data_IF_653840503869
#
_entry.id   IF_653840503869
#
_cell.length_a   1.000
_cell.length_b   1.000
_cell.length_c   1.000
_cell.angle_alpha   90.00
_cell.angle_beta   90.00
_cell.angle_gamma   90.00
#
_symmetry.space_group_name_H-M   'P 1'
#
loop_
_entity.id
_entity.type
_entity.pdbx_description
1 polymer ?
#
# COMPACT_ATOMS: atom_id res chain seq x y z
N UNK A 1 23.50 -9.07 4.81
CA UNK A 1 22.31 -10.05 5.95
C UNK A 1 21.64 -8.67 5.71
N UNK A 2 21.63 -7.45 6.01
CA UNK A 2 20.79 -6.05 6.33
C UNK A 2 20.49 -5.96 4.63
N UNK A 3 21.54 -5.84 4.06
CA UNK A 3 20.78 -5.61 2.32
C UNK A 3 19.66 -6.57 1.82
N UNK A 4 19.77 -8.32 1.96
CA UNK A 4 18.60 -8.71 1.43
C UNK A 4 17.94 -8.89 2.15
N UNK A 5 17.87 -8.56 3.32
CA UNK A 5 16.30 -8.07 4.42
C UNK A 5 15.77 -6.97 4.15
N UNK A 6 16.49 -5.97 3.14
CA UNK A 6 15.64 -4.62 3.14
C UNK A 6 15.21 -4.62 1.66
N UNK A 7 16.18 -5.91 0.47
CA UNK A 7 15.53 -5.97 -0.65
C UNK A 7 13.76 -6.99 -0.36
N UNK A 8 14.61 -8.14 0.38
CA UNK A 8 13.22 -8.83 0.81
C UNK A 8 11.86 -8.30 1.06
N UNK A 9 12.30 -7.20 2.07
CA UNK A 9 10.99 -6.88 2.55
C UNK A 9 10.26 -5.55 1.22
N UNK A 10 11.47 -4.97 0.41
CA UNK A 10 10.47 -4.03 -0.27
C UNK A 10 9.89 -4.36 -1.45
N UNK A 11 10.48 -5.51 -1.83
CA UNK A 11 9.56 -6.33 -2.94
C UNK A 11 8.08 -7.09 -2.46
N UNK A 12 8.53 -7.82 -1.06
CA UNK A 12 7.44 -7.98 -0.77
C UNK A 12 6.28 -6.78 -0.75
N UNK A 13 6.19 -5.85 -0.04
CA UNK A 13 5.51 -5.10 0.16
C UNK A 13 5.14 -4.70 -0.96
N UNK A 14 6.06 -4.08 -2.40
CA UNK A 14 5.98 -4.07 -3.58
C UNK A 14 4.68 -4.84 -4.52
N UNK A 15 5.13 -5.97 -4.39
CA UNK A 15 3.78 -7.22 -4.64
C UNK A 15 2.56 -7.20 -4.00
N UNK A 16 3.04 -6.82 -2.90
CA UNK A 16 1.36 -6.63 -1.60
C UNK A 16 0.37 -5.76 -2.52
N UNK A 17 1.15 -4.15 -2.43
CA UNK A 17 0.39 -3.77 -2.82
C UNK A 17 -0.19 -3.63 -4.04
N UNK A 18 0.49 -3.94 -5.68
CA UNK A 18 0.22 -4.28 -6.26
C UNK A 18 -0.87 -5.87 -6.40
N UNK A 19 -1.23 -6.54 -5.78
CA UNK A 19 -1.80 -7.23 -4.98
C UNK A 19 -3.37 -6.88 -4.62
N UNK A 20 -2.76 -5.89 -3.62
CA UNK A 20 -4.25 -4.73 -3.55
C UNK A 20 -4.85 -4.19 -4.67
N UNK A 21 -4.03 -3.34 -5.27
CA UNK A 21 -4.10 -3.02 -6.63
C UNK A 21 -5.29 -3.78 -7.61
N UNK A 22 -4.57 -4.73 -8.11
CA UNK A 22 -5.56 -5.89 -8.72
C UNK A 22 -6.56 -6.56 -8.02
N UNK A 23 -6.28 -6.51 -6.44
CA UNK A 23 -8.28 -6.94 -5.99
C UNK A 23 -9.47 -5.54 -6.21
N UNK A 24 -8.65 -4.51 -5.99
CA UNK A 24 -9.47 -2.83 -6.38
C UNK A 24 -9.92 -3.70 -8.10
N UNK A 25 -9.47 -3.91 -8.46
CA UNK A 25 -9.61 -3.97 -10.11
C UNK A 25 -10.84 -5.53 -10.66
N UNK A 26 -10.36 -6.44 -9.96
CA UNK A 26 -11.10 -7.60 -10.42
C UNK A 26 -11.71 -8.01 -9.23
N UNK A 27 -11.82 -7.46 -8.20
CA UNK A 27 -12.85 -7.60 -6.82
C UNK A 27 -13.37 -6.63 -6.33
N UNK A 28 -13.62 -5.32 -6.73
CA UNK A 28 -13.86 -4.21 -6.06
C UNK A 28 -14.68 -4.19 -4.57
N UNK A 29 -15.78 -5.18 -4.98
CA UNK A 29 -16.93 -5.65 -3.44
C UNK A 29 -15.92 -5.58 -2.43
N UNK A 30 -15.61 -6.89 -2.97
CA UNK A 30 -14.95 -7.63 -1.19
C UNK A 30 -13.52 -6.92 -1.14
N UNK A 31 -12.75 -6.40 -2.11
CA UNK A 31 -11.80 -5.40 -1.48
C UNK A 31 -12.09 -3.94 -0.71
N UNK A 32 -13.35 -3.19 -1.21
CA UNK A 32 -13.42 -2.34 -0.79
C UNK A 32 -14.13 -3.06 0.76
N UNK A 33 -14.81 -3.75 0.95
CA UNK A 33 -14.97 -4.26 2.39
C UNK A 33 -13.73 -4.45 2.87
N UNK A 34 -12.95 -5.03 2.82
CA UNK A 34 -11.94 -5.33 3.10
C UNK A 34 -10.51 -4.19 3.38
N UNK A 35 -10.94 -3.27 2.97
CA UNK A 35 -10.32 -2.02 3.19
C UNK A 35 -11.22 -1.03 4.44
N UNK A 36 -12.25 -1.92 4.68
CA UNK A 36 -12.98 -0.89 5.91
C UNK A 36 -13.96 -0.05 5.79
N UNK A 37 -14.08 0.45 4.03
CA UNK A 37 -15.19 1.39 3.78
C UNK A 37 -15.83 0.31 2.28
N UNK A 38 -16.61 -0.15 3.01
CA UNK A 38 -17.42 -0.96 1.55
C UNK A 38 -18.03 0.38 0.97
N UNK A 39 -18.15 -0.72 -0.26
CA UNK A 39 -18.80 0.17 -1.55
C UNK A 39 -19.94 0.45 -1.76
N UNK A 40 -20.42 1.26 -1.76
CA UNK A 40 -22.37 1.51 -1.64
C UNK A 40 -23.13 0.59 -3.41
N UNK A 41 -23.70 0.23 -3.01
CA UNK A 41 -24.85 -0.70 -3.88
C UNK A 41 -24.73 0.21 -5.12
N UNK A 42 -24.08 0.29 -6.50
CA UNK A 42 -24.13 0.93 -7.50
C UNK A 42 -23.38 2.26 -7.51
N UNK A 43 -22.62 2.78 -6.81
CA UNK A 43 -22.49 4.00 -6.59
C UNK A 43 -20.97 4.40 -7.08
N UNK A 44 -19.93 3.76 -6.52
CA UNK A 44 -18.62 3.63 -6.83
C UNK A 44 -17.97 3.15 -8.00
N UNK A 45 -18.30 2.32 -8.42
CA UNK A 45 -17.23 1.18 -9.67
C UNK A 45 -16.32 2.26 -10.41
N UNK A 46 -16.51 3.14 -10.75
CA UNK A 46 -15.00 4.07 -11.15
C UNK A 46 -14.16 4.27 -10.16
N UNK A 47 -14.37 5.08 -9.11
CA UNK A 47 -13.64 5.76 -7.67
C UNK A 47 -12.13 3.97 -7.15
N UNK A 48 -13.73 3.00 -7.11
CA UNK A 48 -12.82 1.50 -6.99
C UNK A 48 -12.05 1.30 -8.10
N UNK A 49 -12.00 1.46 -9.12
CA UNK A 49 -10.84 1.60 -10.61
C UNK A 49 -10.40 2.61 -10.40
N UNK A 50 -10.25 3.58 -10.09
CA UNK A 50 -9.08 4.28 -10.14
C UNK A 50 -8.28 3.91 -9.01
N UNK A 51 -8.95 3.75 -7.32
CA UNK A 51 -7.96 3.12 -6.46
C UNK A 51 -6.96 2.02 -6.94
N UNK A 52 -7.93 0.92 -7.21
CA UNK A 52 -7.22 -0.17 -8.10
C UNK A 52 -6.02 -0.01 -8.70
N UNK A 53 -6.21 1.48 -9.76
CA UNK A 53 -5.26 1.69 -10.89
C UNK A 53 -3.98 2.32 -9.58
N UNK A 54 -4.00 2.90 -9.43
CA UNK A 54 -3.18 3.85 -8.37
C UNK A 54 -2.19 3.01 -7.74
N UNK A 55 -3.02 1.80 -6.79
CA UNK A 55 -2.34 0.99 -6.19
C UNK A 55 -1.51 -0.02 -6.99
N UNK A 56 -2.16 -0.28 -7.94
CA UNK A 56 -1.36 -1.36 -9.10
C UNK A 56 -0.24 -0.25 -9.16
N UNK A 57 -0.17 0.90 -9.77
CA UNK A 57 1.12 1.30 -10.55
C UNK A 57 2.08 2.03 -9.36
N UNK A 58 1.65 2.21 -8.08
CA UNK A 58 2.68 1.95 -7.07
C UNK A 58 3.55 0.73 -6.97
N UNK A 59 3.19 -0.32 -6.57
CA UNK A 59 3.59 -1.73 -6.62
C UNK A 59 4.56 -1.61 -7.87
N UNK A 60 4.04 -1.46 -8.91
CA UNK A 60 4.90 -1.40 -10.14
C UNK A 60 6.41 -0.36 -10.16
N UNK A 61 5.77 0.88 -10.18
CA UNK A 61 6.56 1.74 -9.29
C UNK A 61 8.03 1.24 -8.84
N UNK A 62 7.67 0.62 -7.32
CA UNK A 62 8.58 0.35 -6.39
C UNK A 62 9.65 -0.55 -7.27
N UNK A 63 9.06 -1.96 -7.52
CA UNK A 63 9.85 -3.10 -8.52
C UNK A 63 10.83 -2.45 -9.27
N UNK A 64 9.86 -1.76 -10.33
CA UNK A 64 10.68 -0.31 -11.07
C UNK A 64 12.27 0.05 -10.44
N UNK A 65 11.90 0.85 -9.77
CA UNK A 65 12.41 1.24 -8.86
C UNK A 65 13.80 0.40 -7.85
N UNK A 66 13.45 -0.64 -7.44
CA UNK A 66 14.37 -1.29 -7.11
C UNK A 66 15.55 -2.00 -8.13
N UNK A 67 14.77 -2.49 -9.38
CA UNK A 67 15.23 -2.81 -10.54
C UNK A 67 16.12 -1.56 -11.32
N UNK A 68 16.01 -0.85 -11.47
CA UNK A 68 16.49 0.00 -12.40
C UNK A 68 16.97 1.53 -11.57
N UNK A 69 16.73 1.99 -10.63
CA UNK A 69 17.27 2.97 -9.68
C UNK A 69 17.99 2.59 -8.58
N UNK A 70 18.05 1.74 -7.95
CA UNK A 70 18.85 1.56 -7.15
C UNK A 70 18.14 1.29 -5.29
N UNK A 71 18.94 1.44 -4.18
CA UNK A 71 18.24 1.06 -3.31
C UNK A 71 18.02 2.62 -2.22
N UNK A 72 18.36 4.02 -2.89
CA UNK A 72 18.30 4.89 -2.03
C UNK A 72 16.95 5.55 -3.00
N UNK A 73 16.74 5.34 -4.07
CA UNK A 73 15.59 6.19 -4.80
C UNK A 73 14.23 5.08 -4.10
N UNK A 74 14.33 3.77 -4.80
CA UNK A 74 13.36 3.03 -3.59
C UNK A 74 13.05 2.82 -1.72
N UNK A 75 13.87 3.50 -1.45
CA UNK A 75 14.14 3.91 0.11
C UNK A 75 13.16 5.59 0.24
N UNK A 76 13.24 6.38 -0.74
CA UNK A 76 12.55 7.41 -0.68
C UNK A 76 11.06 7.55 -1.13
N UNK A 77 10.71 6.07 -2.38
CA UNK A 77 10.06 6.16 -2.67
C UNK A 77 8.58 5.19 -1.19
N UNK A 78 9.52 4.25 -0.47
CA UNK A 78 8.54 3.94 0.62
C UNK A 78 8.43 5.16 1.45
N UNK A 79 9.02 5.72 1.63
CA UNK A 79 9.16 7.14 3.07
C UNK A 79 7.50 7.70 2.39
N UNK A 80 7.89 8.43 0.95
CA UNK A 80 6.52 8.96 0.48
C UNK A 80 5.37 8.12 0.59
N UNK A 81 5.40 6.89 0.31
CA UNK A 81 4.49 6.20 -0.58
C UNK A 81 3.67 5.42 1.07
N UNK A 82 4.09 5.24 2.28
CA UNK A 82 4.02 5.12 3.70
C UNK A 82 2.84 6.76 4.15
N UNK A 83 2.78 7.79 3.13
CA UNK A 83 1.79 8.58 3.81
C UNK A 83 0.29 8.00 3.06
N UNK A 84 0.14 7.19 1.72
CA UNK A 84 -0.81 6.23 1.67
C UNK A 84 -1.49 5.62 2.85
N UNK A 85 -1.18 4.49 3.10
CA UNK A 85 -1.74 3.63 4.36
C UNK A 85 -1.67 4.53 5.56
N UNK A 86 -1.27 5.99 5.87
CA UNK A 86 -1.39 7.10 7.07
C UNK A 86 -2.50 7.25 6.55
N UNK A 87 -3.10 7.92 5.48
CA UNK A 87 -4.20 8.19 4.76
C UNK A 87 -5.35 7.16 5.07
N UNK A 88 -5.08 6.18 4.30
CA UNK A 88 -6.46 4.96 4.58
C UNK A 88 -6.97 5.04 6.27
N UNK A 89 -5.70 5.21 7.20
CA UNK A 89 -5.94 4.62 8.41
C UNK A 89 -6.98 5.85 8.99
N UNK A 90 -6.98 7.44 8.37
CA UNK A 90 -7.95 8.14 8.80
C UNK A 90 -9.25 8.52 8.43
N UNK A 91 -9.08 7.42 6.58
CA UNK A 91 -10.23 7.31 5.92
C UNK A 91 -11.13 6.55 6.68
N UNK A 92 -10.55 5.21 6.91
CA UNK A 92 -11.46 4.08 7.25
C UNK A 92 -12.08 4.99 9.14
N UNK A 93 -11.15 5.58 9.78
CA UNK A 93 -11.85 5.97 10.96
C UNK A 93 -13.11 7.22 10.77
N UNK A 94 -12.74 8.07 9.51
CA UNK A 94 -13.81 9.30 9.45
C UNK A 94 -14.82 8.68 8.48
N UNK A 95 -15.10 7.36 8.19
CA UNK A 95 -16.25 6.74 7.55
C UNK A 95 -16.35 5.69 7.73
N UNK A 96 -16.48 5.73 9.42
CA UNK A 96 -16.95 4.57 10.18
C UNK A 96 -16.79 3.07 10.05
N UNK A 97 -15.68 2.78 9.34
CA UNK A 97 -14.92 1.27 9.95
C UNK A 97 -14.27 1.32 10.90
N UNK A 98 -13.91 -0.10 11.23
CA UNK A 98 -13.61 -0.13 12.59
C UNK A 98 -11.92 0.02 13.21
N UNK A 99 -12.23 0.31 14.40
CA UNK A 99 -10.28 1.04 14.63
C UNK A 99 -9.86 -0.25 14.63
N UNK A 100 -9.72 -1.56 14.72
CA UNK A 100 -9.18 -2.77 14.36
C UNK A 100 -8.74 -3.12 13.05
N UNK A 101 -9.91 -2.12 12.04
CA UNK A 101 -9.00 -2.16 10.72
C UNK A 101 -8.04 -0.97 10.20
N UNK A 102 -8.74 0.06 11.09
CA UNK A 102 -7.42 1.24 10.55
C UNK A 102 -6.23 1.31 11.22
N UNK A 103 -6.22 0.60 12.65
CA UNK A 103 -4.90 0.53 13.42
C UNK A 103 -4.16 -0.95 13.15
N UNK A 104 -4.71 -1.62 12.92
CA UNK A 104 -4.72 -3.11 12.70
C UNK A 104 -4.18 -3.38 11.22
N UNK A 105 -4.47 -2.91 10.78
CA UNK A 105 -4.31 -2.74 9.31
C UNK A 105 -3.02 -1.76 8.53
N UNK A 106 -4.11 -0.50 8.27
CA UNK A 106 -3.72 0.38 7.45
C UNK A 106 -2.55 0.96 8.42
N UNK A 107 -2.30 1.50 9.81
CA UNK A 107 -1.22 2.00 10.52
C UNK A 107 -0.24 0.80 10.63
N UNK A 108 -0.64 -0.06 10.88
CA UNK A 108 0.34 -1.29 10.50
C UNK A 108 1.25 -1.41 9.49
N UNK A 109 0.22 -1.52 8.36
CA UNK A 109 1.12 -1.30 6.95
C UNK A 109 1.74 0.00 6.83
N UNK A 110 1.98 1.16 7.36
CA UNK A 110 2.47 2.64 7.23
C UNK A 110 3.63 1.96 7.89
N UNK A 111 3.44 1.60 9.03
CA UNK A 111 4.78 1.52 10.08
C UNK A 111 5.61 0.08 9.60
N UNK A 112 5.16 -0.79 8.90
CA UNK A 112 6.26 -1.80 7.72
C UNK A 112 6.52 -0.80 6.75
N UNK A 113 5.90 -0.21 6.10
CA UNK A 113 6.42 0.58 4.99
C UNK A 113 7.38 1.43 5.51
N UNK A 114 7.46 1.88 6.25
CA UNK A 114 8.50 2.94 7.18
C UNK A 114 9.63 2.64 7.97
N UNK A 115 9.31 0.91 8.09
CA UNK A 115 10.80 0.67 8.57
C UNK A 115 11.51 -0.52 7.48
N UNK A 116 10.41 -0.70 6.40
CA UNK A 116 11.46 -1.09 4.99
C UNK A 116 12.65 0.15 4.55
N UNK A 117 11.53 1.68 4.52
CA UNK A 117 12.82 2.82 4.05
C UNK A 117 13.94 2.94 5.01
N UNK A 118 13.50 2.79 6.53
CA UNK A 118 14.67 2.86 6.86
C UNK A 118 15.89 1.90 7.05
N UNK A 119 15.24 0.37 6.69
CA UNK A 119 16.48 -0.77 6.11
C UNK A 119 16.71 -0.29 5.08
N UNK A 120 16.42 0.25 4.15
CA UNK A 120 17.09 0.68 2.76
C UNK A 120 17.80 1.70 2.43
N UNK A 121 17.82 2.96 3.77
CA UNK A 121 18.57 3.60 4.01
C UNK A 121 20.00 3.75 5.04
N UNK A 122 20.02 2.42 5.66
CA UNK A 122 20.67 1.97 5.87
C UNK A 122 21.62 0.82 5.33
N UNK A 123 21.19 0.32 3.90
CA UNK A 123 21.56 -0.72 3.44
C UNK A 123 22.99 -0.10 2.65
#
# INVERSE_FOLDING_TARGET
MLTSSAYGLAIVLDLFVLFIGARFLFQPIPAATGYGVPARQHGDAAYLTVKGGRDTTFGIMGLALLAFAGLEAEAWFMLVVALVPLGDTLIVLRNGGTKAVAFGIHFATAVVVLLSAALLFAA
#
